data_IF_753953820147
#
_entry.id   IF_753953820147
#
_cell.length_a   1.000
_cell.length_b   1.000
_cell.length_c   1.000
_cell.angle_alpha   90.00
_cell.angle_beta   90.00
_cell.angle_gamma   90.00
#
_symmetry.space_group_name_H-M   'P 1'
#
loop_
_entity.id
_entity.type
_entity.pdbx_description
1 polymer ?
#
# COMPACT_ATOMS: atom_id res chain seq x y z
N UNK A 1 10.67 0.88 7.38
CA UNK A 1 10.47 -0.75 6.47
C UNK A 1 11.35 -1.65 7.38
N UNK A 2 10.71 -2.97 7.75
CA UNK A 2 11.83 -4.05 7.91
C UNK A 2 12.76 -4.31 7.12
N UNK A 3 12.06 -4.45 5.79
CA UNK A 3 13.38 -5.30 5.16
C UNK A 3 13.81 -3.93 4.27
N UNK A 4 15.38 -4.73 3.64
CA UNK A 4 16.11 -4.32 2.75
C UNK A 4 15.60 -4.37 1.24
N UNK A 5 17.40 -4.07 0.28
CA UNK A 5 16.74 -4.64 -0.84
C UNK A 5 17.34 -5.63 -1.32
N UNK A 6 17.56 -6.59 -0.27
CA UNK A 6 17.90 -8.04 -0.62
C UNK A 6 16.61 -8.70 0.15
N UNK A 7 16.16 -7.92 1.07
CA UNK A 7 14.76 -8.88 1.51
C UNK A 7 13.74 -7.69 1.96
N UNK A 8 13.19 -7.56 0.71
CA UNK A 8 12.08 -6.22 1.07
C UNK A 8 11.05 -6.44 1.90
N UNK A 9 10.39 -7.58 2.36
CA UNK A 9 9.51 -7.79 3.65
C UNK A 9 9.69 -7.94 4.75
N UNK A 10 11.07 -8.35 4.82
CA UNK A 10 11.57 -7.62 6.51
C UNK A 10 11.17 -9.37 7.36
N UNK A 11 10.94 -10.69 6.34
CA UNK A 11 10.97 -11.71 6.94
C UNK A 11 11.85 -12.06 8.11
N UNK A 12 13.25 -12.06 7.81
CA UNK A 12 13.98 -11.97 9.13
C UNK A 12 13.99 -11.98 10.25
N UNK A 13 12.89 -10.65 10.31
CA UNK A 13 12.70 -10.17 11.91
C UNK A 13 11.95 -10.44 12.62
N UNK A 14 11.10 -10.85 11.96
CA UNK A 14 9.47 -11.34 12.95
C UNK A 14 9.51 -11.86 13.99
N UNK A 15 10.66 -12.76 14.15
CA UNK A 15 11.02 -13.38 15.41
C UNK A 15 11.75 -12.40 16.62
N UNK A 16 12.86 -11.45 16.12
CA UNK A 16 13.45 -10.51 17.07
C UNK A 16 11.98 -9.50 17.16
N UNK A 17 11.25 -8.78 16.64
CA UNK A 17 10.06 -7.99 16.50
C UNK A 17 9.64 -8.52 18.29
N UNK A 18 8.81 -9.80 18.16
CA UNK A 18 7.96 -10.61 18.97
C UNK A 18 8.91 -10.71 20.44
N UNK A 19 10.08 -11.13 20.37
CA UNK A 19 11.11 -11.31 21.47
C UNK A 19 11.52 -9.66 22.48
N UNK A 20 11.46 -8.96 21.17
CA UNK A 20 11.49 -7.52 21.74
C UNK A 20 10.21 -6.74 22.14
N UNK A 21 9.09 -7.46 22.12
CA UNK A 21 7.83 -7.04 22.90
C UNK A 21 7.06 -5.86 22.02
N UNK A 22 7.04 -6.32 20.71
CA UNK A 22 6.15 -5.55 19.86
C UNK A 22 4.76 -6.00 19.80
N UNK A 23 3.87 -5.50 19.60
CA UNK A 23 2.28 -5.83 19.17
C UNK A 23 2.21 -6.74 18.20
N UNK A 24 2.53 -5.41 17.18
CA UNK A 24 2.08 -5.75 16.18
C UNK A 24 3.54 -5.37 15.03
N UNK A 25 3.25 -6.20 13.29
CA UNK A 25 4.35 -5.30 12.39
C UNK A 25 3.33 -5.14 11.37
N UNK A 26 4.20 -4.07 10.42
CA UNK A 26 3.77 -3.43 9.05
C UNK A 26 4.25 -4.30 8.15
N UNK A 27 3.74 -3.95 7.39
CA UNK A 27 4.46 -4.69 5.82
C UNK A 27 4.61 -4.14 5.00
N UNK A 28 4.97 -4.68 4.10
CA UNK A 28 4.90 -3.91 2.60
C UNK A 28 4.18 -4.73 1.26
N UNK A 29 3.33 -4.02 1.45
CA UNK A 29 1.80 -4.40 0.38
C UNK A 29 2.43 -4.56 -0.78
N UNK A 30 2.72 -3.93 -1.72
CA UNK A 30 3.54 -3.90 -3.27
C UNK A 30 4.26 -5.58 -3.18
N UNK A 31 5.23 -5.61 -2.37
CA UNK A 31 6.97 -6.48 -2.21
C UNK A 31 5.54 -7.66 -2.08
N UNK A 32 4.85 -7.90 -1.05
CA UNK A 32 3.88 -8.89 -1.18
C UNK A 32 3.05 -9.58 -2.30
N UNK A 33 2.45 -8.66 -2.70
CA UNK A 33 1.92 -8.52 -4.61
C UNK A 33 2.79 -9.41 -5.53
N UNK A 34 3.86 -9.18 -4.93
CA UNK A 34 5.19 -10.04 -6.34
C UNK A 34 5.28 -10.99 -5.93
N UNK A 35 4.63 -11.91 -4.86
CA UNK A 35 5.37 -13.17 -4.37
C UNK A 35 4.25 -14.11 -5.12
N UNK A 36 4.66 -15.27 -5.44
CA UNK A 36 3.64 -16.17 -5.93
C UNK A 36 2.59 -16.58 -5.22
N UNK A 37 1.80 -17.74 -5.48
CA UNK A 37 1.23 -17.96 -4.21
C UNK A 37 0.94 -19.08 -3.24
N UNK A 38 2.22 -19.86 -3.70
CA UNK A 38 3.27 -20.96 -2.89
C UNK A 38 3.94 -19.38 -1.82
N UNK A 39 4.46 -18.61 -2.41
CA UNK A 39 5.46 -18.05 -1.47
C UNK A 39 4.44 -16.83 -0.42
N UNK A 40 3.49 -16.70 -0.35
CA UNK A 40 2.64 -15.92 -0.16
C UNK A 40 1.99 -16.69 1.41
N UNK A 41 2.00 -18.10 0.94
CA UNK A 41 1.30 -19.19 1.92
C UNK A 41 2.09 -19.38 2.95
N UNK A 42 4.10 -19.33 2.46
CA UNK A 42 4.80 -19.67 2.99
C UNK A 42 5.21 -18.39 4.09
N UNK A 43 4.79 -16.75 3.43
CA UNK A 43 4.88 -16.02 4.10
C UNK A 43 4.24 -15.94 5.16
N UNK A 44 2.73 -16.42 4.95
CA UNK A 44 1.41 -16.92 6.31
C UNK A 44 2.02 -17.43 7.39
N UNK A 45 2.64 -18.56 7.19
CA UNK A 45 3.08 -19.74 8.11
C UNK A 45 4.13 -19.23 8.54
N UNK A 46 5.01 -18.31 8.33
CA UNK A 46 6.39 -17.64 8.85
C UNK A 46 5.44 -16.60 9.87
N UNK A 47 4.53 -15.90 9.59
CA UNK A 47 3.80 -15.11 10.42
C UNK A 47 3.29 -15.46 11.65
N UNK A 48 2.75 -16.67 11.68
CA UNK A 48 2.00 -17.34 12.32
C UNK A 48 3.11 -18.26 13.34
N UNK A 49 4.27 -18.67 12.74
CA UNK A 49 5.34 -19.32 13.64
C UNK A 49 6.31 -18.32 14.59
N UNK A 50 6.22 -17.09 13.92
CA UNK A 50 6.76 -15.22 14.71
C UNK A 50 5.71 -15.19 16.27
N UNK A 51 4.73 -15.80 15.83
CA UNK A 51 3.64 -15.06 17.23
C UNK A 51 3.74 -13.44 16.97
N UNK A 52 4.01 -12.73 16.08
CA UNK A 52 3.58 -11.75 15.85
C UNK A 52 2.69 -11.33 14.89
N UNK A 53 1.56 -10.71 14.68
CA UNK A 53 0.99 -10.35 13.86
C UNK A 53 1.21 -9.07 12.90
N UNK A 54 0.63 -9.23 11.95
CA UNK A 54 0.74 -7.72 10.54
C UNK A 54 -0.85 -7.58 11.03
N UNK A 55 -0.87 -6.15 11.79
CA UNK A 55 -2.34 -5.91 11.40
C UNK A 55 -2.20 -4.53 10.45
N UNK A 56 -0.97 -4.29 10.02
CA UNK A 56 -0.83 -3.08 9.13
C UNK A 56 -0.32 -3.22 7.81
N UNK A 57 -0.49 -2.57 7.05
CA UNK A 57 0.52 -2.80 5.58
C UNK A 57 0.80 -1.31 4.74
N UNK A 58 1.86 -1.13 4.46
CA UNK A 58 2.52 0.26 3.63
C UNK A 58 2.40 -0.30 2.40
N UNK A 59 3.23 0.38 1.58
CA UNK A 59 3.54 0.51 0.06
C UNK A 59 2.65 -0.10 -0.29
N UNK A 60 1.55 0.45 -0.62
CA UNK A 60 0.41 -0.08 -1.20
C UNK A 60 0.32 -0.56 -2.89
N UNK A 61 0.93 0.76 -3.55
CA UNK A 61 0.89 0.19 -4.68
C UNK A 61 2.06 0.65 -5.12
N UNK A 62 2.91 -0.68 -6.29
CA UNK A 62 3.66 -0.08 -7.07
C UNK A 62 3.49 0.62 -7.88
N UNK A 63 4.94 1.36 -7.93
CA UNK A 63 5.41 2.46 -9.57
C UNK A 63 4.43 2.11 -10.77
N UNK A 64 4.20 0.74 -11.58
CA UNK A 64 4.28 0.41 -12.27
C UNK A 64 3.11 0.23 -12.08
N UNK A 65 1.76 0.30 -11.25
CA UNK A 65 0.16 0.34 -11.66
C UNK A 65 0.16 2.39 -11.23
N UNK A 66 -0.20 2.67 -12.07
CA UNK A 66 -0.13 4.34 -12.07
C UNK A 66 -1.64 4.57 -11.58
N UNK A 67 -1.57 5.44 -11.04
CA UNK A 67 -2.99 6.61 -10.38
C UNK A 67 -3.13 7.44 -10.85
N UNK A 68 -2.66 8.14 -11.73
CA UNK A 68 -2.00 9.52 -12.06
C UNK A 68 -1.55 9.68 -13.45
N UNK A 69 -1.99 10.51 -14.33
CA UNK A 69 -1.29 10.69 -15.86
C UNK A 69 -2.09 9.89 -16.96
N UNK A 70 -1.11 9.87 -18.27
CA UNK A 70 -2.11 9.33 -18.95
C UNK A 70 -2.27 7.64 -19.52
N UNK A 71 -1.15 7.48 -18.19
CA UNK A 71 -1.00 5.62 -17.67
C UNK A 71 -1.81 4.83 -17.19
N UNK A 72 -2.87 6.02 -15.88
CA UNK A 72 -3.82 5.96 -15.26
C UNK A 72 -4.93 4.81 -15.99
N UNK A 73 -5.09 4.13 -15.74
CA UNK A 73 -6.24 2.97 -16.18
C UNK A 73 -6.97 2.35 -15.07
N UNK A 74 -8.18 2.89 -14.63
CA UNK A 74 -9.05 2.33 -13.81
C UNK A 74 -9.45 0.60 -13.85
N UNK A 75 -9.80 -0.04 -14.78
CA UNK A 75 -9.98 -1.33 -14.44
C UNK A 75 -8.28 -2.32 -14.15
N UNK A 76 -7.12 -1.52 -14.51
CA UNK A 76 -6.61 -2.23 -13.81
C UNK A 76 -5.58 -1.95 -12.84
N UNK A 77 -5.84 -0.79 -12.07
CA UNK A 77 -6.17 -0.16 -10.55
C UNK A 77 -7.16 -1.34 -9.83
N UNK A 78 -8.52 -1.71 -10.21
CA UNK A 78 -9.16 -1.95 -9.96
C UNK A 78 -8.92 -4.08 -9.70
N UNK A 79 -8.68 -3.93 -10.87
CA UNK A 79 -7.99 -5.86 -10.51
C UNK A 79 -6.87 -5.85 -9.33
N UNK A 80 -6.29 -4.78 -9.41
CA UNK A 80 -4.84 -5.06 -8.20
C UNK A 80 -5.79 -4.56 -7.18
N UNK A 81 -6.38 -3.94 -6.87
CA UNK A 81 -6.62 -3.89 -5.40
C UNK A 81 -7.54 -4.58 -4.96
N UNK A 82 -8.49 -5.28 -5.86
CA UNK A 82 -8.93 -6.65 -5.83
C UNK A 82 -8.16 -7.61 -5.15
N UNK A 83 -7.06 -8.29 -5.70
CA UNK A 83 -5.66 -9.18 -5.41
C UNK A 83 -5.56 -8.69 -3.76
N UNK A 84 -5.07 -7.23 -4.34
CA UNK A 84 -4.39 -6.75 -2.61
C UNK A 84 -5.48 -6.68 -1.42
N UNK A 85 -6.16 -6.51 -1.78
CA UNK A 85 -7.61 -6.90 -0.48
C UNK A 85 -7.93 -7.96 0.34
N UNK A 86 -7.75 -9.27 -1.12
CA UNK A 86 -7.52 -10.10 -0.71
C UNK A 86 -6.64 -11.02 0.42
N UNK A 87 -5.12 -10.64 -0.12
CA UNK A 87 -3.58 -10.96 0.75
C UNK A 87 -3.90 -10.08 1.90
N UNK A 88 -4.41 -8.77 2.28
CA UNK A 88 -4.41 -7.94 3.19
C UNK A 88 -5.22 -8.55 4.39
N UNK A 89 -6.10 -9.24 4.16
CA UNK A 89 -7.29 -9.94 4.85
C UNK A 89 -6.78 -11.00 5.07
N UNK A 90 -6.01 -11.80 4.10
CA UNK A 90 -4.99 -13.13 4.72
C UNK A 90 -4.29 -12.59 5.94
N UNK A 91 -3.42 -11.57 5.86
CA UNK A 91 -2.64 -11.44 6.75
C UNK A 91 -2.88 -10.92 7.85
N UNK A 92 -4.05 -10.72 7.94
CA UNK A 92 -5.29 -10.12 9.51
C UNK A 92 -5.01 -8.57 9.85
N UNK A 93 -4.74 -7.91 8.21
CA UNK A 93 -4.18 -6.23 8.30
C UNK A 93 -5.59 -5.83 8.83
N UNK A 94 -5.46 -4.97 9.70
CA UNK A 94 -6.69 -3.70 9.38
C UNK A 94 -6.49 -2.35 9.06
N UNK A 95 -5.27 -1.67 8.85
CA UNK A 95 -5.05 -0.73 8.44
C UNK A 95 -4.11 -1.19 7.06
N UNK A 96 -4.21 -0.10 5.99
CA UNK A 96 -3.44 0.02 4.93
C UNK A 96 -2.76 1.53 4.71
N UNK A 97 -1.64 1.81 4.46
CA UNK A 97 -1.32 3.42 4.41
C UNK A 97 -1.16 3.47 2.83
N UNK A 98 -1.70 4.21 2.47
CA UNK A 98 -1.29 4.59 1.07
C UNK A 98 -0.68 5.97 1.18
N UNK A 99 0.85 5.84 1.16
CA UNK A 99 1.62 6.74 0.24
C UNK A 99 1.65 6.84 -0.56
N UNK A 100 2.60 5.52 -1.53
CA UNK A 100 2.67 5.22 -2.83
C UNK A 100 3.30 5.94 -3.73
N UNK A 101 3.90 6.80 -3.37
CA UNK A 101 4.41 8.62 -3.98
C UNK A 101 5.32 7.84 -5.89
N UNK A 102 5.54 6.83 -6.01
CA UNK A 102 5.54 6.14 -7.36
C UNK A 102 4.36 5.94 -8.21
N UNK A 103 3.49 5.51 -7.59
CA UNK A 103 2.09 5.40 -8.14
C UNK A 103 1.10 6.85 -8.52
N UNK A 104 1.10 7.23 -7.57
CA UNK A 104 0.13 8.45 -7.43
C UNK A 104 1.11 9.74 -7.85
N UNK A 105 2.17 10.03 -7.78
CA UNK A 105 3.07 11.12 -8.31
C UNK A 105 2.83 11.68 -9.91
N UNK A 106 2.52 12.71 -10.15
CA UNK A 106 2.05 14.01 -11.32
C UNK A 106 3.55 13.76 -12.20
N UNK A 107 3.11 13.65 -13.43
CA UNK A 107 3.89 13.21 -14.72
C UNK A 107 4.60 14.97 -14.82
N UNK A 108 5.33 14.96 -15.55
CA UNK A 108 5.81 16.21 -16.10
C UNK A 108 5.06 16.66 -17.01
N UNK A 109 4.31 18.00 -16.87
CA UNK A 109 3.51 18.58 -17.81
C UNK A 109 2.20 17.94 -17.90
N UNK A 110 1.81 16.99 -17.00
CA UNK A 110 0.06 16.66 -16.98
C UNK A 110 -0.45 17.40 -16.30
N UNK A 111 -2.09 17.96 -16.48
CA UNK A 111 -2.85 18.81 -15.30
C UNK A 111 -3.20 18.23 -14.31
N UNK A 112 -2.57 19.19 -13.32
CA UNK A 112 -2.26 18.75 -11.71
C UNK A 112 -4.03 18.65 -11.21
N UNK A 113 -5.23 19.36 -11.95
CA UNK A 113 -6.11 19.43 -11.46
C UNK A 113 -7.18 17.81 -11.90
N UNK A 114 -6.43 17.44 -13.18
CA UNK A 114 -6.90 16.12 -13.68
C UNK A 114 -6.21 14.80 -12.94
N UNK A 115 -5.10 15.27 -12.54
CA UNK A 115 -4.20 13.90 -11.53
C UNK A 115 -5.06 14.28 -10.27
N UNK A 116 -5.79 15.03 -9.57
CA UNK A 116 -6.84 14.99 -8.48
C UNK A 116 -7.99 14.00 -8.85
N UNK A 117 -8.10 14.59 -9.41
CA UNK A 117 -10.19 13.91 -10.08
C UNK A 117 -9.75 12.31 -10.04
N UNK A 118 -8.43 12.22 -11.04
CA UNK A 118 -7.76 10.47 -11.28
C UNK A 118 -7.22 9.54 -10.18
N UNK A 119 -6.83 10.73 -9.02
CA UNK A 119 -6.65 10.24 -7.24
C UNK A 119 -8.09 10.11 -6.88
N UNK A 120 -8.80 11.09 -6.97
CA UNK A 120 -10.12 10.31 -6.10
C UNK A 120 -10.41 9.43 -6.72
N UNK A 121 -10.64 9.04 -7.92
CA UNK A 121 -11.34 7.98 -8.59
C UNK A 121 -10.76 6.53 -7.92
N UNK A 122 -9.37 6.42 -7.92
CA UNK A 122 -8.47 5.28 -7.38
C UNK A 122 -8.87 5.18 -5.79
N UNK A 123 -9.56 6.82 -5.38
CA UNK A 123 -10.09 6.18 -3.72
C UNK A 123 -11.13 5.54 -3.70
N UNK A 124 -11.94 5.88 -4.61
CA UNK A 124 -13.04 5.36 -4.59
C UNK A 124 -13.21 3.57 -4.99
N UNK A 125 -12.36 3.28 -5.99
CA UNK A 125 -12.14 2.07 -6.38
C UNK A 125 -11.63 1.15 -5.01
N UNK A 126 -10.94 2.12 -4.51
CA UNK A 126 -10.01 1.34 -3.40
C UNK A 126 -11.32 1.03 -1.86
N UNK A 127 -12.32 1.75 -2.25
CA UNK A 127 -12.95 2.41 -0.92
C UNK A 127 -14.15 0.94 -1.27
N UNK A 128 -14.43 1.00 -2.50
CA UNK A 128 -15.49 0.10 -2.80
C UNK A 128 -14.67 -1.92 -2.65
N UNK A 129 -13.47 -1.79 -2.43
CA UNK A 129 -13.05 -3.03 -2.01
C UNK A 129 -12.61 -3.44 -0.10
N UNK A 130 -12.26 -2.37 0.58
CA UNK A 130 -11.52 -1.84 1.66
C UNK A 130 -12.89 -1.71 2.55
N UNK A 131 -13.95 -1.05 2.32
CA UNK A 131 -14.99 -1.12 3.17
C UNK A 131 -15.86 -2.39 3.29
N UNK A 132 -16.10 -3.46 2.26
CA UNK A 132 -16.46 -4.83 2.79
C UNK A 132 -15.25 -5.58 3.32
N UNK A 133 -13.90 -5.47 3.49
CA UNK A 133 -12.95 -6.13 3.92
C UNK A 133 -12.69 -5.52 5.25
N UNK A 134 -13.68 -4.51 5.64
CA UNK A 134 -12.77 -3.83 6.96
C UNK A 134 -11.68 -3.43 6.88
N UNK A 135 -11.41 -2.84 5.90
CA UNK A 135 -9.99 -2.48 6.33
C UNK A 135 -10.18 -0.83 6.16
N UNK A 136 -9.18 0.24 7.03
CA UNK A 136 -8.71 1.15 6.84
C UNK A 136 -7.99 1.50 5.98
N UNK A 137 -7.95 3.07 5.12
CA UNK A 137 -6.91 3.15 4.44
C UNK A 137 -6.60 4.66 4.97
N UNK A 138 -5.55 4.52 5.42
CA UNK A 138 -4.94 5.54 5.88
C UNK A 138 -3.90 6.56 5.11
N UNK A 139 -4.47 7.51 4.70
CA UNK A 139 -3.65 8.22 3.78
C UNK A 139 -2.44 8.97 4.44
N UNK A 140 -1.33 8.80 3.54
CA UNK A 140 -0.31 9.56 4.20
C UNK A 140 0.25 10.54 3.92
N UNK A 141 0.32 11.43 4.38
CA UNK A 141 0.35 12.68 4.04
C UNK A 141 2.08 12.90 3.88
N UNK A 142 2.66 12.58 2.21
CA UNK A 142 4.08 13.08 2.00
C UNK A 142 4.54 14.15 2.13
N UNK A 143 6.27 14.55 1.68
CA UNK A 143 6.48 15.83 1.66
C UNK A 143 6.54 16.12 0.00
N UNK A 144 6.88 17.42 0.18
CA UNK A 144 7.23 18.03 -1.40
C UNK A 144 8.39 17.26 -2.20
N UNK A 145 9.55 16.54 -1.47
CA UNK A 145 10.51 16.15 -2.35
C UNK A 145 9.96 14.52 -2.53
N UNK A 146 9.28 13.70 -2.31
CA UNK A 146 8.54 12.91 -2.44
C UNK A 146 7.06 12.51 -3.26
N UNK A 147 6.44 13.91 -3.27
CA UNK A 147 5.32 14.02 -4.12
C UNK A 147 4.60 15.40 -4.33
N UNK A 148 4.65 15.35 -5.77
CA UNK A 148 3.90 16.49 -6.34
C UNK A 148 2.42 16.42 -5.97
N UNK A 149 1.68 15.77 -5.59
CA UNK A 149 0.66 15.65 -5.43
C UNK A 149 0.13 16.24 -3.91
N UNK A 150 1.09 15.80 -3.11
CA UNK A 150 0.55 16.22 -1.82
C UNK A 150 0.88 18.20 -1.11
N UNK A 151 1.46 18.69 -2.38
CA UNK A 151 2.06 20.16 -2.00
C UNK A 151 0.58 21.15 -2.25
N UNK A 152 -0.28 20.69 -2.63
CA UNK A 152 -1.78 21.47 -3.29
C UNK A 152 -2.85 20.61 -2.18
N UNK A 153 -2.90 19.45 -1.31
CA UNK A 153 -3.79 19.70 -0.36
C UNK A 153 -3.95 20.70 1.07
N UNK A 154 -2.56 21.34 1.05
CA UNK A 154 -2.27 22.16 1.63
C UNK A 154 -2.59 23.49 1.49
N UNK A 155 -2.96 23.81 0.07
CA UNK A 155 -2.65 25.20 -0.66
C UNK A 155 -4.16 25.67 -0.68
N UNK A 156 -5.16 24.34 -1.01
CA UNK A 156 -6.35 25.30 -0.88
C UNK A 156 -7.25 24.33 0.57
N UNK A 157 -7.30 25.84 1.17
CA UNK A 157 -8.31 26.15 2.49
C UNK A 157 -9.37 26.96 1.83
N UNK A 158 -10.43 25.95 1.50
CA UNK A 158 -11.76 26.52 1.03
C UNK A 158 -11.84 27.65 2.52
#
# INVERSE_FOLDING_TARGET
MLGDSSEPIGRRYMNLLYREGYDYMELPLAQIMELSEAGFEELLSQIQESGIPCECCNNFFPASVRLTGEEADPPKISEYVKGAMDRAVRLGAKIIVFGSSGAKNVPEGFDYRRALCQTADALRIIDAFALPAGIRIAIEPLNRRESKLYAAWRRERF
#
